data_IF_679349051569
#
_entry.id   IF_679349051569
#
_cell.length_a   1.000
_cell.length_b   1.000
_cell.length_c   1.000
_cell.angle_alpha   90.00
_cell.angle_beta   90.00
_cell.angle_gamma   90.00
#
_symmetry.space_group_name_H-M   'P 1'
#
loop_
_entity.id
_entity.type
_entity.pdbx_description
1 polymer ?
#
# COMPACT_ATOMS: atom_id res chain seq x y z
N UNK A 1 8.80 -4.90 -9.05
CA UNK A 1 8.36 -3.71 -9.07
C UNK A 1 7.09 -3.68 -10.30
N UNK A 2 5.88 -2.67 -9.68
CA UNK A 2 4.98 -2.36 -10.27
C UNK A 2 5.07 -0.81 -11.04
N UNK A 3 4.18 -0.69 -11.98
CA UNK A 3 3.42 0.83 -11.99
C UNK A 3 3.12 0.86 -13.57
N UNK A 4 3.09 2.22 -13.67
CA UNK A 4 2.56 2.32 -15.66
C UNK A 4 4.24 2.20 -16.39
N UNK A 5 4.94 2.25 -15.88
CA UNK A 5 6.39 2.30 -16.80
C UNK A 5 6.48 0.92 -18.01
N UNK A 6 6.69 1.24 -19.18
CA UNK A 6 6.99 0.66 -20.53
C UNK A 6 8.60 -0.09 -20.53
N UNK A 7 9.57 0.43 -19.70
CA UNK A 7 10.77 0.24 -19.68
C UNK A 7 11.75 -0.13 -18.44
N UNK A 8 12.02 -0.70 -17.67
CA UNK A 8 13.41 -0.28 -16.53
C UNK A 8 14.20 -0.99 -17.00
N UNK A 9 15.72 -0.58 -16.42
CA UNK A 9 16.94 -0.85 -16.89
C UNK A 9 17.51 -0.79 -18.27
N UNK A 10 16.85 0.46 -19.29
CA UNK A 10 16.61 0.47 -20.24
C UNK A 10 16.20 -0.55 -21.06
N UNK A 11 16.08 -1.67 -20.26
CA UNK A 11 14.92 -3.21 -21.40
C UNK A 11 13.37 -2.79 -21.30
N UNK A 12 13.20 -3.41 -22.46
CA UNK A 12 11.56 -3.34 -22.22
C UNK A 12 10.64 -4.44 -21.41
N UNK A 13 9.81 -3.44 -20.22
CA UNK A 13 9.37 -3.92 -19.38
C UNK A 13 8.02 -3.41 -19.31
N UNK A 14 7.09 -4.33 -19.43
CA UNK A 14 5.49 -3.79 -19.39
C UNK A 14 5.39 -3.63 -17.76
N UNK A 15 4.67 -2.56 -17.48
CA UNK A 15 4.69 -2.88 -15.71
C UNK A 15 4.89 -3.66 -14.69
N UNK A 16 5.73 -4.60 -15.26
CA UNK A 16 6.56 -5.43 -13.94
C UNK A 16 7.42 -5.65 -14.11
N UNK A 17 8.21 -5.71 -13.45
CA UNK A 17 10.11 -6.51 -13.48
C UNK A 17 10.43 -6.63 -11.92
N UNK A 18 11.53 -7.69 -12.45
CA UNK A 18 12.15 -7.90 -11.25
C UNK A 18 13.56 -7.59 -11.39
N UNK A 19 13.94 -7.10 -9.72
CA UNK A 19 15.34 -6.98 -9.59
C UNK A 19 15.76 -7.69 -8.91
N UNK A 20 17.38 -8.15 -9.01
CA UNK A 20 18.13 -8.54 -8.15
C UNK A 20 18.18 -7.98 -7.07
N UNK A 21 18.30 -7.97 -5.70
CA UNK A 21 18.21 -7.33 -4.40
C UNK A 21 19.59 -6.99 -4.15
N UNK A 22 20.80 -8.40 -4.55
CA UNK A 22 22.20 -8.24 -4.49
C UNK A 22 23.02 -7.59 -4.91
N UNK A 23 22.60 -7.14 -6.49
CA UNK A 23 23.09 -6.95 -7.53
C UNK A 23 22.59 -5.46 -8.28
N UNK A 24 21.35 -5.00 -7.61
CA UNK A 24 20.52 -4.15 -8.48
C UNK A 24 20.19 -4.07 -9.98
N UNK A 25 20.45 -5.22 -10.24
CA UNK A 25 20.03 -5.59 -11.78
C UNK A 25 19.06 -6.31 -12.25
N UNK A 26 18.15 -5.93 -12.97
CA UNK A 26 16.99 -6.31 -13.71
C UNK A 26 17.43 -7.58 -14.14
N UNK A 27 16.65 -8.40 -13.83
CA UNK A 27 16.44 -9.99 -14.47
C UNK A 27 15.79 -10.24 -15.68
N UNK A 28 15.89 -11.08 -15.72
CA UNK A 28 15.61 -11.85 -16.99
C UNK A 28 14.03 -11.98 -17.06
N UNK A 29 13.13 -11.96 -15.43
CA UNK A 29 11.54 -12.25 -15.48
C UNK A 29 11.11 -11.06 -15.86
N UNK A 30 9.67 -11.12 -16.37
CA UNK A 30 8.70 -9.71 -16.87
C UNK A 30 7.38 -11.05 -17.33
N UNK A 31 6.49 -10.39 -16.86
CA UNK A 31 4.82 -10.51 -17.22
C UNK A 31 4.29 -10.75 -18.77
N UNK A 32 5.34 -10.92 -19.42
CA UNK A 32 4.89 -11.05 -20.89
C UNK A 32 4.20 -9.34 -21.75
N UNK A 33 3.72 -9.84 -23.06
CA UNK A 33 3.66 -8.90 -23.88
C UNK A 33 1.56 -9.47 -24.29
N UNK A 34 0.97 -8.46 -24.55
CA UNK A 34 1.10 -7.13 -23.96
C UNK A 34 0.42 -6.68 -22.77
N UNK A 35 1.18 -5.67 -21.68
CA UNK A 35 0.70 -5.37 -20.52
C UNK A 35 -0.04 -3.64 -20.91
N UNK A 36 -1.01 -3.90 -20.53
CA UNK A 36 -1.84 -2.04 -20.80
C UNK A 36 -2.18 -1.83 -19.25
N UNK A 37 -2.88 -0.21 -19.09
CA UNK A 37 -3.30 0.02 -17.83
C UNK A 37 -2.05 0.16 -16.79
N UNK A 38 -2.16 -0.41 -15.54
CA UNK A 38 -0.84 -0.37 -14.64
C UNK A 38 -1.17 -1.13 -13.28
N UNK A 39 -0.25 -1.37 -12.71
CA UNK A 39 -0.02 -2.31 -11.82
C UNK A 39 0.15 -1.77 -10.56
N UNK A 40 -0.68 -1.65 -9.37
CA UNK A 40 -0.75 -0.60 -8.35
C UNK A 40 -0.69 -1.66 -7.11
N UNK A 41 -0.85 -2.85 -7.24
CA UNK A 41 -0.60 -3.76 -6.00
C UNK A 41 0.06 -5.01 -6.60
N UNK A 42 1.04 -5.56 -5.92
CA UNK A 42 1.86 -7.15 -6.12
C UNK A 42 2.17 -7.51 -4.62
N UNK A 43 1.11 -8.63 -4.51
CA UNK A 43 1.69 -9.54 -3.38
C UNK A 43 1.97 -11.07 -3.39
N UNK A 44 3.48 -11.53 -3.00
CA UNK A 44 3.29 -12.94 -3.03
C UNK A 44 2.90 -13.89 -1.99
N UNK A 45 1.97 -14.75 -2.72
CA UNK A 45 1.43 -15.59 -1.86
C UNK A 45 2.06 -17.21 -2.92
N UNK A 46 2.56 -17.85 -1.48
CA UNK A 46 3.23 -19.11 -2.05
C UNK A 46 4.29 -18.67 -3.07
N UNK A 47 3.46 -19.55 -3.97
CA UNK A 47 4.27 -19.82 -5.40
C UNK A 47 3.73 -19.02 -6.67
N UNK A 48 2.79 -17.80 -6.25
CA UNK A 48 2.10 -16.93 -6.85
C UNK A 48 2.64 -15.41 -6.74
N UNK A 49 2.74 -14.75 -7.93
CA UNK A 49 2.68 -13.41 -7.61
C UNK A 49 1.37 -13.13 -8.19
N UNK A 50 1.03 -12.39 -6.81
CA UNK A 50 -0.57 -11.81 -7.35
C UNK A 50 -0.44 -10.29 -7.35
N UNK A 51 -1.21 -10.15 -8.46
CA UNK A 51 -1.18 -8.61 -8.84
C UNK A 51 -2.66 -7.86 -8.90
N UNK A 52 -2.56 -6.55 -8.48
CA UNK A 52 -3.99 -5.82 -8.96
C UNK A 52 -3.86 -4.31 -9.82
N UNK A 53 -4.79 -3.89 -10.17
CA UNK A 53 -4.58 -2.44 -11.21
C UNK A 53 -5.59 -2.21 -11.66
N UNK A 54 -5.42 -1.47 -12.73
CA UNK A 54 -6.21 -1.44 -13.90
C UNK A 54 -6.30 -2.10 -15.44
N UNK A 55 -4.81 -2.87 -15.43
CA UNK A 55 -5.20 -3.46 -16.52
C UNK A 55 -6.13 -4.51 -17.37
N UNK A 56 -5.98 -4.57 -18.36
CA UNK A 56 -6.97 -5.77 -19.04
C UNK A 56 -5.98 -7.22 -19.75
N UNK A 57 -4.88 -6.21 -19.54
CA UNK A 57 -4.28 -7.60 -20.11
C UNK A 57 -2.93 -7.94 -19.33
N UNK A 58 -2.13 -9.01 -18.84
CA UNK A 58 -1.12 -9.30 -18.01
C UNK A 58 -1.13 -10.96 -18.33
N UNK A 59 0.16 -11.02 -18.15
CA UNK A 59 1.17 -12.49 -18.38
C UNK A 59 0.69 -13.18 -19.61
N UNK A 60 0.76 -12.26 -20.87
CA UNK A 60 0.50 -13.59 -21.98
C UNK A 60 -1.02 -13.61 -22.20
N UNK A 61 -1.84 -13.31 -21.17
CA UNK A 61 -3.33 -13.74 -21.23
C UNK A 61 -5.00 -12.07 -20.87
N UNK A 62 -5.83 -11.99 -21.58
CA UNK A 62 -6.79 -10.94 -20.77
C UNK A 62 -7.08 -11.30 -19.77
N UNK A 63 -6.73 -11.06 -18.41
CA UNK A 63 -6.94 -10.71 -17.38
C UNK A 63 -7.47 -9.01 -16.74
N UNK A 64 -8.40 -9.04 -16.33
CA UNK A 64 -9.38 -7.81 -15.80
C UNK A 64 -8.74 -7.70 -14.15
N UNK A 65 -7.90 -6.50 -13.99
CA UNK A 65 -7.74 -5.76 -12.98
C UNK A 65 -6.96 -6.43 -11.78
N UNK A 66 -7.56 -7.85 -12.26
CA UNK A 66 -6.63 -9.20 -11.09
C UNK A 66 -6.17 -10.32 -11.50
N UNK A 67 -4.76 -10.67 -11.43
CA UNK A 67 -4.11 -11.60 -11.95
C UNK A 67 -3.55 -12.73 -10.56
N UNK A 68 -3.11 -14.22 -11.18
CA UNK A 68 -1.77 -14.46 -10.66
C UNK A 68 -0.80 -14.76 -11.88
N UNK A 69 0.05 -14.62 -11.27
CA UNK A 69 1.63 -14.67 -12.28
C UNK A 69 2.50 -15.35 -11.69
N UNK A 70 2.70 -16.83 -12.68
CA UNK A 70 3.81 -17.32 -12.46
C UNK A 70 5.43 -16.73 -11.58
N UNK A 71 5.98 -16.99 -10.72
CA UNK A 71 7.57 -16.70 -10.01
C UNK A 71 8.65 -16.57 -10.87
N UNK A 72 8.46 -17.67 -12.18
CA UNK A 72 9.36 -17.95 -13.32
C UNK A 72 9.20 -17.58 -14.07
N UNK A 73 8.66 -17.99 -15.33
CA UNK A 73 7.50 -17.44 -16.53
C UNK A 73 7.31 -15.85 -16.45
N UNK A 74 6.99 -15.55 -15.37
CA UNK A 74 5.54 -14.57 -15.57
C UNK A 74 4.24 -14.88 -16.43
N UNK A 75 4.22 -15.74 -16.42
CA UNK A 75 2.75 -15.70 -17.24
C UNK A 75 1.43 -15.87 -16.51
N UNK A 76 0.65 -15.44 -16.76
CA UNK A 76 -0.94 -15.51 -15.66
C UNK A 76 -0.98 -17.24 -16.18
N UNK A 77 -1.66 -17.38 -14.28
CA UNK A 77 -2.10 -19.02 -14.35
C UNK A 77 -3.48 -18.32 -14.44
N UNK A 78 -4.65 -19.96 -14.26
CA UNK A 78 -5.88 -20.01 -14.33
C UNK A 78 -6.15 -19.17 -13.30
N UNK A 79 -5.78 -18.52 -12.54
CA UNK A 79 -6.48 -17.33 -11.33
C UNK A 79 -6.51 -16.28 -12.00
N UNK A 80 -7.80 -15.88 -11.53
CA UNK A 80 -8.15 -14.49 -12.79
C UNK A 80 -9.42 -13.67 -12.73
N UNK A 81 -9.49 -13.80 -10.98
CA UNK A 81 -11.17 -12.95 -11.20
C UNK A 81 -11.22 -11.56 -12.15
N UNK A 82 -12.58 -11.14 -12.36
CA UNK A 82 -12.49 -9.98 -12.67
C UNK A 82 -13.36 -8.97 -12.33
N UNK A 83 -12.66 -7.61 -11.85
CA UNK A 83 -12.78 -6.45 -11.69
C UNK A 83 -13.41 -5.55 -12.17
N UNK A 84 -15.18 -5.20 -12.24
CA UNK A 84 -15.23 -3.99 -12.70
C UNK A 84 -14.70 -2.30 -12.63
N UNK A 85 -14.00 -2.33 -11.75
CA UNK A 85 -12.92 -0.95 -11.73
C UNK A 85 -11.52 -1.53 -11.04
N UNK A 86 -11.05 0.05 -10.76
CA UNK A 86 -9.60 -0.44 -10.15
C UNK A 86 -9.53 -1.31 -8.74
N UNK A 87 -8.74 -2.16 -9.02
CA UNK A 87 -8.01 -2.48 -7.41
C UNK A 87 -6.62 -2.13 -7.40
N UNK A 88 -6.62 -1.43 -5.81
CA UNK A 88 -5.53 -0.38 -5.64
C UNK A 88 -4.93 -1.33 -4.86
N UNK A 89 -5.32 -2.11 -3.92
CA UNK A 89 -4.54 -3.01 -2.65
C UNK A 89 -4.92 -4.37 -2.56
N UNK A 90 -4.16 -5.26 -2.45
CA UNK A 90 -4.30 -6.58 -2.43
C UNK A 90 -3.59 -7.13 -0.74
N UNK A 91 -3.95 -8.30 -0.11
CA UNK A 91 -3.03 -8.52 0.90
C UNK A 91 -3.59 -9.72 1.11
N UNK A 92 -3.07 -11.01 1.85
CA UNK A 92 -3.55 -12.09 1.95
C UNK A 92 -3.63 -12.62 3.66
N UNK A 93 -4.76 -13.44 4.02
CA UNK A 93 -5.00 -13.03 5.77
C UNK A 93 -4.13 -14.85 5.82
N UNK A 94 -4.29 -14.71 7.04
CA UNK A 94 -3.05 -16.37 7.59
C UNK A 94 -3.74 -17.64 7.00
N UNK A 95 -4.70 -17.50 6.44
CA UNK A 95 -5.63 -18.97 6.14
C UNK A 95 -5.34 -19.30 4.50
N UNK A 96 -4.86 -18.10 3.78
CA UNK A 96 -4.82 -18.11 2.60
C UNK A 96 -5.62 -17.23 1.33
N UNK A 97 -6.59 -16.94 2.27
CA UNK A 97 -7.37 -15.74 1.64
C UNK A 97 -6.98 -14.89 1.47
N UNK A 98 -7.49 -14.35 0.27
CA UNK A 98 -6.81 -12.93 -0.99
C UNK A 98 -8.11 -12.46 -0.64
N UNK A 99 -7.47 -10.87 0.06
CA UNK A 99 -7.98 -9.71 0.21
C UNK A 99 -8.11 -8.77 -1.25
N UNK A 100 -8.93 -8.11 -1.68
CA UNK A 100 -8.93 -7.32 -2.65
C UNK A 100 -9.56 -6.09 -2.21
N UNK A 101 -8.97 -5.12 -2.12
CA UNK A 101 -9.83 -3.37 -2.09
C UNK A 101 -9.11 -2.82 -3.29
N UNK A 102 -10.65 -1.76 -3.64
CA UNK A 102 -10.43 -0.71 -4.61
C UNK A 102 -11.63 0.35 -4.95
N UNK A 103 -11.59 0.50 -6.14
CA UNK A 103 -13.17 1.18 -6.23
C UNK A 103 -14.06 0.30 -7.65
N UNK A 104 -14.13 -0.77 -7.55
CA UNK A 104 -14.82 -1.52 -8.07
C UNK A 104 -15.95 -1.55 -7.03
N UNK A 105 -16.90 -2.10 -8.26
CA UNK A 105 -18.29 -2.51 -7.51
C UNK A 105 -19.04 -3.75 -7.65
N UNK A 106 -17.98 -4.99 -8.46
CA UNK A 106 -18.29 -6.01 -8.85
C UNK A 106 -17.51 -6.78 -9.43
N UNK A 107 -16.65 -8.08 -8.85
CA UNK A 107 -15.99 -9.35 -9.31
C UNK A 107 -17.30 -10.29 -9.31
N UNK A 108 -16.54 -10.70 -10.66
CA UNK A 108 -16.99 -11.78 -11.45
C UNK A 108 -18.14 -11.89 -11.81
N UNK A 109 -18.32 -10.28 -12.04
CA UNK A 109 -20.24 -9.95 -12.37
C UNK A 109 -20.93 -10.09 -11.13
N UNK A 110 -20.45 -10.30 -10.10
CA UNK A 110 -21.25 -10.65 -8.61
C UNK A 110 -21.17 -9.15 -7.74
N UNK A 111 -21.80 -8.47 -6.85
CA UNK A 111 -21.82 -7.47 -6.63
C UNK A 111 -20.97 -7.49 -5.07
N UNK A 112 -20.00 -6.53 -5.21
CA UNK A 112 -18.84 -6.99 -3.98
C UNK A 112 -18.39 -5.09 -4.29
N UNK A 113 -18.65 -4.23 -2.96
CA UNK A 113 -18.76 -3.07 -3.51
C UNK A 113 -17.28 -2.62 -1.98
N UNK A 114 -16.18 -2.36 -3.35
CA UNK A 114 -15.02 -1.70 -2.67
C UNK A 114 -14.12 -2.92 -1.63
N UNK A 115 -14.45 -3.63 -1.28
CA UNK A 115 -13.88 -4.88 -1.21
C UNK A 115 -14.33 -6.28 -1.20
N UNK A 116 -13.73 -7.54 -1.46
CA UNK A 116 -13.94 -8.51 -1.41
C UNK A 116 -13.05 -9.97 -1.24
N UNK A 117 -13.33 -10.82 -0.47
CA UNK A 117 -12.36 -12.36 -0.11
C UNK A 117 -12.66 -13.04 -1.53
N UNK A 118 -11.55 -13.47 -1.90
CA UNK A 118 -11.30 -14.14 -3.06
C UNK A 118 -10.55 -15.59 -2.36
N UNK A 119 -11.03 -16.62 -2.64
CA UNK A 119 -10.45 -17.81 -2.83
C UNK A 119 -9.11 -18.20 -3.31
N UNK A 120 -7.95 -18.22 -2.83
CA UNK A 120 -6.70 -18.30 -3.33
C UNK A 120 -6.19 -19.20 -4.65
N UNK A 121 -7.37 -20.19 -4.57
CA UNK A 121 -6.90 -21.65 -5.63
C UNK A 121 -8.12 -21.50 -7.15
N UNK A 122 -8.89 -21.56 -6.29
CA UNK A 122 -9.77 -20.89 -7.57
C UNK A 122 -10.16 -19.66 -8.00
N UNK A 123 -10.10 -18.78 -7.36
CA UNK A 123 -10.70 -17.43 -7.87
C UNK A 123 -12.20 -17.01 -7.64
N UNK A 124 -12.67 -18.09 -6.95
CA UNK A 124 -14.03 -17.50 -6.57
C UNK A 124 -13.99 -16.66 -5.29
N UNK A 125 -15.31 -16.03 -5.96
CA UNK A 125 -15.98 -14.94 -4.37
C UNK A 125 -16.01 -15.73 -2.97
N UNK A 126 -15.13 -15.59 -2.42
CA UNK A 126 -15.80 -15.99 -0.49
C UNK A 126 -17.30 -15.10 -0.38
N UNK A 127 -17.80 -15.91 0.58
CA UNK A 127 -19.17 -15.13 1.18
C UNK A 127 -18.86 -14.08 1.81
N UNK A 128 -17.58 -13.71 2.43
CA UNK A 128 -17.32 -12.24 3.42
C UNK A 128 -17.38 -10.86 2.14
N UNK A 129 -18.03 -10.55 2.44
CA UNK A 129 -18.65 -9.44 1.90
C UNK A 129 -19.20 -7.78 2.54
N UNK A 130 -18.26 -7.14 2.87
CA UNK A 130 -18.60 -6.05 3.59
C UNK A 130 -18.68 -5.36 2.22
N UNK A 131 -19.58 -3.72 2.77
CA UNK A 131 -19.18 -3.08 1.73
C UNK A 131 -19.28 -1.43 2.15
N UNK A 132 -18.48 -1.29 1.26
CA UNK A 132 -17.39 0.05 1.63
C UNK A 132 -18.33 1.06 0.53
N UNK A 133 -18.90 2.51 1.07
CA UNK A 133 -19.70 3.09 0.20
C UNK A 133 -18.72 4.05 -1.00
N UNK A 134 -17.04 4.05 -0.89
CA UNK A 134 -16.13 4.77 -1.72
C UNK A 134 -15.25 4.08 -1.58
N UNK A 135 -14.12 4.22 -2.38
CA UNK A 135 -12.88 3.56 -2.41
C UNK A 135 -11.83 3.59 -1.49
N UNK A 136 -11.70 1.89 -1.47
CA UNK A 136 -10.91 1.44 -0.09
C UNK A 136 -9.31 1.13 -1.08
N UNK A 137 -8.34 1.96 -0.24
CA UNK A 137 -7.12 2.69 -0.93
C UNK A 137 -5.77 1.50 -0.91
N UNK A 138 -5.91 0.81 0.73
CA UNK A 138 -4.86 -0.12 1.31
C UNK A 138 -5.91 -0.86 2.27
N UNK A 139 -5.04 -1.93 2.40
CA UNK A 139 -5.41 -2.53 3.33
C UNK A 139 -4.80 -3.45 3.86
N UNK A 140 -4.47 -3.63 5.34
CA UNK A 140 -3.21 -4.13 5.97
C UNK A 140 -4.03 -5.21 7.19
N UNK A 141 -3.27 -6.76 6.57
CA UNK A 141 -3.66 -7.87 7.36
C UNK A 141 -2.78 -8.13 9.12
N UNK A 142 -3.28 -7.90 9.58
CA UNK A 142 -2.54 -7.85 11.22
C UNK A 142 -2.87 -9.31 11.81
N UNK A 143 -2.79 -10.46 12.10
CA UNK A 143 -3.42 -11.19 12.45
C UNK A 143 -4.51 -11.76 11.97
N UNK A 144 -5.72 -11.72 12.83
CA UNK A 144 -6.79 -12.09 12.32
C UNK A 144 -7.79 -10.61 12.15
N UNK A 145 -7.32 -9.20 12.42
CA UNK A 145 -7.49 -8.37 12.08
C UNK A 145 -7.61 -7.86 10.90
N UNK A 146 -8.51 -6.97 9.83
CA UNK A 146 -8.20 -6.61 8.93
C UNK A 146 -7.96 -4.87 8.51
N UNK A 147 -7.20 -4.03 8.64
CA UNK A 147 -7.21 -2.64 8.67
C UNK A 147 -7.32 -2.25 7.28
N UNK A 148 -8.07 -1.33 7.21
CA UNK A 148 -8.98 -1.00 5.62
C UNK A 148 -8.66 0.71 5.81
N UNK A 149 -7.76 1.31 4.87
CA UNK A 149 -7.96 2.80 4.75
C UNK A 149 -8.27 3.16 2.94
N UNK A 150 -8.99 4.24 3.42
CA UNK A 150 -9.76 5.02 2.03
C UNK A 150 -10.29 6.22 1.90
N UNK A 151 -11.52 5.97 1.38
CA UNK A 151 -11.95 7.37 0.95
C UNK A 151 -13.77 7.69 1.52
N UNK A 152 -13.84 5.91 1.90
CA UNK A 152 -15.01 5.76 2.34
C UNK A 152 -15.55 6.68 3.61
N UNK A 153 -17.27 6.51 3.75
CA UNK A 153 -17.26 6.94 5.09
C UNK A 153 -18.25 5.89 6.12
N UNK A 154 -18.32 4.79 5.26
CA UNK A 154 -19.32 3.64 5.95
C UNK A 154 -19.18 2.47 5.19
N UNK A 155 -19.08 1.51 6.06
CA UNK A 155 -18.75 0.53 5.51
C UNK A 155 -19.95 -0.51 6.33
N UNK A 156 -20.33 -1.84 5.72
CA UNK A 156 -21.47 -2.10 5.90
C UNK A 156 -22.78 -1.57 6.79
N UNK A 157 -22.94 -0.54 6.37
CA UNK A 157 -23.94 0.56 7.20
C UNK A 157 -23.59 1.28 8.26
N UNK A 158 -22.28 0.54 8.93
CA UNK A 158 -21.73 1.50 10.06
C UNK A 158 -21.06 2.88 9.72
N UNK A 159 -21.11 3.82 10.23
CA UNK A 159 -20.63 5.15 10.14
C UNK A 159 -18.86 4.70 10.51
N UNK A 160 -17.91 4.86 9.93
CA UNK A 160 -16.40 4.49 9.98
C UNK A 160 -15.93 5.58 8.46
N UNK A 161 -15.12 6.56 9.32
CA UNK A 161 -14.87 7.62 8.28
C UNK A 161 -12.71 7.49 8.17
N UNK A 162 -12.78 6.91 6.74
CA UNK A 162 -11.74 6.73 6.20
C UNK A 162 -10.57 5.83 6.60
N UNK A 163 -11.08 4.66 7.90
CA UNK A 163 -10.40 4.02 8.60
C UNK A 163 -12.03 2.98 9.31
N UNK A 164 -11.01 1.81 9.09
CA UNK A 164 -11.55 0.65 9.82
C UNK A 164 -10.74 -0.37 10.56
N UNK A 165 -11.49 -1.54 11.45
CA UNK A 165 -10.65 -2.88 11.42
C UNK A 165 -11.96 -3.63 11.05
N UNK A 166 -11.82 -4.91 10.70
CA UNK A 166 -12.30 -5.16 9.86
C UNK A 166 -12.22 -7.65 10.50
N UNK A 167 -12.99 -7.94 11.30
CA UNK A 167 -12.58 -9.33 11.25
C UNK A 167 -13.02 -9.98 9.86
N UNK A 168 -12.63 -10.80 9.56
CA UNK A 168 -12.78 -12.19 8.61
C UNK A 168 -14.02 -12.77 8.62
N UNK A 169 -14.05 -13.15 10.06
CA UNK A 169 -15.55 -13.90 10.36
C UNK A 169 -16.50 -13.47 10.36
N UNK A 170 -16.35 -11.80 10.20
CA UNK A 170 -17.45 -11.32 10.03
C UNK A 170 -18.07 -9.84 9.66
N UNK A 171 -19.00 -9.66 8.53
CA UNK A 171 -19.15 -8.49 7.24
C UNK A 171 -19.24 -7.32 7.66
N UNK A 172 -18.88 -7.04 9.21
CA UNK A 172 -19.13 -5.64 9.99
C UNK A 172 -18.01 -5.31 10.87
N UNK A 173 -17.85 -3.91 11.00
CA UNK A 173 -16.35 -3.46 11.24
C UNK A 173 -16.01 -3.80 13.20
N UNK A 174 -15.28 -3.77 13.67
CA UNK A 174 -15.28 -4.09 14.70
C UNK A 174 -15.53 -2.66 15.47
N UNK A 175 -16.61 -2.75 16.43
CA UNK A 175 -17.48 -1.64 16.89
C UNK A 175 -16.21 -0.48 17.69
N UNK A 176 -15.42 -1.06 18.29
CA UNK A 176 -14.29 -0.43 19.92
C UNK A 176 -13.45 0.65 18.51
N UNK A 177 -13.43 0.28 17.77
CA UNK A 177 -11.67 0.68 16.60
C UNK A 177 -12.34 1.25 15.34
N UNK A 178 -12.65 2.69 15.98
CA UNK A 178 -13.18 3.82 14.68
C UNK A 178 -12.34 5.07 14.47
N UNK A 179 -11.16 4.97 14.69
CA UNK A 179 -10.18 6.55 14.31
C UNK A 179 -10.97 7.56 14.13
N UNK A 180 -11.81 7.53 13.06
CA UNK A 180 -12.68 8.81 12.68
C UNK A 180 -11.89 10.13 11.71
N UNK A 181 -10.91 9.22 10.79
CA UNK A 181 -10.01 10.41 10.26
C UNK A 181 -10.67 11.38 9.89
N UNK A 182 -10.92 12.89 9.48
CA UNK A 182 -11.38 13.68 8.59
C UNK A 182 -11.02 13.85 7.25
N UNK A 183 -9.64 12.82 6.23
CA UNK A 183 -9.86 13.30 5.50
C UNK A 183 -9.02 11.90 4.86
N UNK A 184 -8.90 11.35 3.51
CA UNK A 184 -8.27 10.13 2.56
C UNK A 184 -6.92 9.34 3.44
N UNK A 185 -7.18 8.23 3.96
CA UNK A 185 -6.22 6.89 4.47
C UNK A 185 -5.54 6.54 2.97
N UNK A 186 -4.20 6.90 2.98
CA UNK A 186 -3.82 6.21 1.41
C UNK A 186 -3.06 5.01 1.82
N UNK A 187 -2.07 5.06 2.79
CA UNK A 187 -1.64 3.36 3.35
C UNK A 187 -1.87 3.22 5.38
N UNK A 188 -1.51 2.07 5.42
CA UNK A 188 -1.26 1.99 7.14
C UNK A 188 -0.30 0.88 7.03
N UNK A 189 0.47 1.06 7.96
CA UNK A 189 1.31 -0.31 8.42
C UNK A 189 1.26 -0.57 10.10
N UNK A 190 1.42 -1.78 10.14
CA UNK A 190 1.19 -2.48 11.30
C UNK A 190 2.00 -3.25 12.34
N UNK A 191 3.19 -2.25 13.27
CA UNK A 191 3.78 -2.79 13.66
C UNK A 191 3.69 -3.17 15.50
N UNK A 192 4.06 -3.87 16.56
CA UNK A 192 4.03 -4.21 17.74
C UNK A 192 3.07 -3.49 18.18
N UNK A 193 1.94 -4.42 17.95
CA UNK A 193 0.42 -3.48 17.79
C UNK A 193 0.05 -2.48 17.78
N UNK A 194 0.39 -1.63 17.11
CA UNK A 194 0.33 -0.05 16.60
C UNK A 194 0.12 0.19 15.12
N UNK A 195 -1.10 0.49 14.60
CA UNK A 195 -1.27 0.93 13.32
C UNK A 195 -0.89 2.65 13.29
N UNK A 196 0.08 2.27 12.40
CA UNK A 196 0.83 3.99 11.76
C UNK A 196 0.17 4.36 10.22
N UNK A 197 -0.52 5.62 10.24
CA UNK A 197 -1.32 5.83 8.97
C UNK A 197 -0.85 7.19 8.36
N UNK A 198 -0.73 6.76 6.84
CA UNK A 198 -0.64 7.86 5.90
C UNK A 198 -1.90 8.22 5.27
N UNK A 199 -1.78 10.00 5.11
CA UNK A 199 -2.63 10.17 4.40
C UNK A 199 -3.09 11.53 4.21
N UNK A 200 -4.33 12.56 3.60
CA UNK A 200 -4.52 13.51 3.60
C UNK A 200 -5.13 14.23 4.86
N UNK A 201 -6.05 13.66 5.87
CA UNK A 201 -5.83 13.63 7.10
C UNK A 201 -5.01 15.02 7.83
N UNK A 202 -5.93 15.78 8.74
CA UNK A 202 -5.41 16.71 9.33
C UNK A 202 -6.01 16.57 10.80
N UNK A 203 -7.29 15.74 11.41
CA UNK A 203 -7.58 15.36 12.15
C UNK A 203 -8.39 14.10 12.15
N UNK A 204 -8.01 12.99 13.67
CA UNK A 204 -8.23 12.23 13.77
C UNK A 204 -8.14 11.66 15.33
N UNK A 205 -9.27 10.92 15.85
CA UNK A 205 -9.73 10.60 16.91
C UNK A 205 -11.28 9.73 17.36
N UNK A 206 -11.36 8.74 17.74
CA UNK A 206 -12.85 8.45 18.07
C UNK A 206 -13.94 9.22 18.71
N UNK A 207 -13.41 9.45 19.63
CA UNK A 207 -14.74 10.67 20.79
C UNK A 207 -14.13 11.83 20.41
N UNK A 208 -12.88 12.04 20.33
CA UNK A 208 -12.45 13.67 20.64
C UNK A 208 -11.41 13.67 19.50
N UNK A 209 -11.44 14.26 18.47
CA UNK A 209 -10.39 14.56 17.26
C UNK A 209 -9.55 15.34 17.77
N UNK A 210 -8.05 14.53 17.58
CA UNK A 210 -6.65 15.35 17.98
C UNK A 210 -6.20 15.75 16.92
N UNK A 211 -5.66 17.01 16.64
CA UNK A 211 -4.68 17.20 14.96
C UNK A 211 -3.48 16.33 15.22
N UNK A 212 -3.49 15.95 13.89
CA UNK A 212 -2.25 14.62 13.43
C UNK A 212 -2.62 15.36 11.65
N UNK A 213 -1.28 15.60 11.12
CA UNK A 213 -1.25 16.35 10.24
C UNK A 213 -0.40 15.40 9.49
N UNK A 214 -1.15 14.58 8.73
CA UNK A 214 -1.20 13.63 7.46
C UNK A 214 -0.51 12.35 8.25
N UNK A 215 -0.15 12.41 9.26
CA UNK A 215 0.69 11.13 9.98
C UNK A 215 -0.35 10.76 11.49
N UNK A 216 0.16 9.67 11.57
CA UNK A 216 -0.60 8.81 12.76
C UNK A 216 -0.08 8.15 13.12
N UNK A 217 -0.11 7.45 14.89
CA UNK A 217 0.16 6.04 15.19
C UNK A 217 -1.23 5.65 16.09
N UNK A 218 -1.52 4.92 16.16
CA UNK A 218 -3.07 4.78 16.72
C UNK A 218 -2.68 3.02 17.63
N UNK A 219 -3.45 3.06 18.54
CA UNK A 219 -3.68 2.01 19.58
C UNK A 219 -4.14 0.46 18.56
N UNK A 220 -3.47 -0.46 18.26
CA UNK A 220 -4.56 -1.15 17.54
C UNK A 220 -5.75 -2.24 18.03
N UNK A 221 -5.61 -1.75 19.73
CA UNK A 221 -7.57 -2.62 20.32
C UNK A 221 -8.18 -1.18 20.52
N UNK A 222 -7.77 0.16 20.68
CA UNK A 222 -9.17 1.27 20.84
C UNK A 222 -9.30 2.15 19.65
N UNK A 223 -7.97 2.53 18.82
CA UNK A 223 -7.91 3.09 17.46
C UNK A 223 -7.72 4.69 18.05
N UNK A 224 -7.20 4.58 19.84
CA UNK A 224 -7.02 6.08 20.16
C UNK A 224 -5.64 6.25 19.60
N UNK A 225 -5.68 7.38 19.26
CA UNK A 225 -4.33 8.23 18.33
C UNK A 225 -3.29 8.28 19.73
N UNK A 226 -2.12 7.60 19.51
CA UNK A 226 -0.96 7.73 20.50
C UNK A 226 -0.35 9.14 20.74
N UNK A 227 0.87 9.54 21.35
CA UNK A 227 1.27 10.13 21.39
C UNK A 227 2.03 10.95 20.31
N UNK A 228 2.34 9.50 19.13
CA UNK A 228 3.33 10.11 18.39
C UNK A 228 2.85 10.98 16.98
N UNK A 229 3.08 12.13 16.71
CA UNK A 229 2.88 13.12 15.81
C UNK A 229 4.30 13.99 15.37
N UNK A 230 4.49 13.61 14.09
CA UNK A 230 5.16 13.94 13.35
C UNK A 230 5.37 14.86 12.77
N UNK A 231 4.09 15.57 12.34
CA UNK A 231 3.37 16.38 11.23
C UNK A 231 3.83 16.58 9.96
N UNK A 232 3.18 16.86 8.58
CA UNK A 232 3.54 16.89 7.68
C UNK A 232 3.12 18.43 7.19
N UNK A 233 4.00 18.39 6.12
CA UNK A 233 3.38 20.05 5.78
C UNK A 233 2.77 19.22 4.61
N UNK A 234 2.77 18.50 3.62
CA UNK A 234 2.09 18.13 2.45
C UNK A 234 1.59 16.35 2.73
N UNK A 235 1.13 15.87 1.56
CA UNK A 235 0.21 14.12 1.29
C UNK A 235 1.14 13.49 2.24
N UNK A 236 1.39 12.38 3.00
CA UNK A 236 1.85 11.15 3.33
C UNK A 236 1.36 10.57 2.41
N UNK A 237 1.86 9.89 1.73
CA UNK A 237 1.21 8.70 0.79
C UNK A 237 1.37 7.64 0.81
N UNK A 238 2.55 7.35 1.80
CA UNK A 238 2.82 5.76 1.95
C UNK A 238 3.84 5.80 3.86
N UNK A 239 3.48 4.58 4.14
CA UNK A 239 4.47 4.46 5.65
C UNK A 239 5.18 2.89 5.20
N UNK A 240 6.09 2.95 5.85
CA UNK A 240 6.69 1.69 6.10
C UNK A 240 7.49 1.61 7.72
N UNK A 241 6.89 0.59 8.53
CA UNK A 241 7.67 0.51 9.87
C UNK A 241 8.59 -0.93 10.01
N UNK A 242 9.63 -0.47 10.37
CA UNK A 242 10.49 -1.52 10.57
C UNK A 242 11.69 -1.12 11.85
N UNK A 243 11.48 -1.68 13.03
CA UNK A 243 12.31 -1.39 14.16
C UNK A 243 12.00 0.12 14.81
N UNK A 244 12.75 0.77 15.19
CA UNK A 244 12.75 1.94 15.85
C UNK A 244 12.17 2.82 14.82
N UNK A 245 12.15 2.47 13.50
CA UNK A 245 11.81 3.65 12.45
C UNK A 245 10.22 3.69 11.82
N UNK A 246 9.84 4.64 11.45
CA UNK A 246 8.45 4.72 10.36
C UNK A 246 9.05 5.55 9.19
N UNK A 247 9.24 4.89 7.99
CA UNK A 247 9.85 5.48 6.92
C UNK A 247 8.92 5.86 6.35
N UNK A 248 8.45 7.35 5.73
CA UNK A 248 7.17 8.08 5.15
C UNK A 248 7.75 9.05 3.84
N UNK A 249 6.92 8.48 2.80
CA UNK A 249 7.06 8.94 1.72
C UNK A 249 5.93 9.45 0.99
N UNK A 250 5.63 10.76 0.04
CA UNK A 250 4.53 11.74 -0.29
C UNK A 250 4.67 12.80 -1.04
N UNK A 251 4.63 14.20 -0.67
CA UNK A 251 4.44 15.38 -1.83
C UNK A 251 5.37 15.95 -0.71
N UNK A 252 5.18 15.60 0.44
CA UNK A 252 5.70 17.14 1.95
C UNK A 252 7.13 17.76 1.61
N UNK A 253 7.71 18.60 2.15
CA UNK A 253 9.08 19.44 1.85
C UNK A 253 9.16 19.36 3.30
N UNK A 254 8.71 18.70 4.55
CA UNK A 254 8.95 19.37 5.72
C UNK A 254 8.33 17.89 7.05
N UNK A 255 8.95 17.19 7.53
CA UNK A 255 8.05 16.92 8.89
C UNK A 255 8.85 16.85 9.61
N UNK A 256 8.14 16.95 11.30
CA UNK A 256 8.48 17.17 12.25
C UNK A 256 9.14 18.72 12.77
N UNK A 257 8.50 19.59 11.56
CA UNK A 257 9.28 20.94 11.61
C UNK A 257 10.66 20.79 10.98
N UNK A 258 11.12 19.90 9.95
CA UNK A 258 12.56 20.03 10.14
C UNK A 258 12.28 19.59 8.03
N UNK A 259 13.38 20.16 7.11
CA UNK A 259 13.15 19.81 5.93
C UNK A 259 13.59 18.64 5.79
N UNK A 260 12.40 17.71 4.72
CA UNK A 260 12.33 16.83 4.92
C UNK A 260 11.57 16.56 2.96
N UNK A 261 12.64 16.42 1.98
CA UNK A 261 11.65 16.81 0.80
C UNK A 261 11.26 14.97 0.50
N UNK A 262 10.34 14.72 0.34
CA UNK A 262 9.37 13.35 0.11
C UNK A 262 9.17 12.08 0.55
N UNK A 263 10.71 11.92 0.93
CA UNK A 263 10.67 11.05 1.64
C UNK A 263 11.24 11.33 3.33
N UNK A 264 11.11 10.83 4.42
CA UNK A 264 11.68 10.52 6.02
C UNK A 264 11.92 9.25 6.24
N UNK A 265 12.62 9.35 7.42
CA UNK A 265 12.67 8.26 8.36
C UNK A 265 12.21 8.93 10.41
N UNK A 266 11.21 8.64 10.50
CA UNK A 266 10.72 9.45 12.04
C UNK A 266 11.00 8.11 12.96
N UNK A 267 11.80 8.48 14.24
CA UNK A 267 11.50 7.68 15.04
C UNK A 267 10.16 7.26 15.72
N UNK A 268 10.09 5.92 16.00
CA UNK A 268 8.36 5.53 16.15
C UNK A 268 8.14 5.58 17.83
N UNK A 269 9.41 6.02 18.80
CA UNK A 269 8.66 6.69 19.93
C UNK A 269 8.34 7.85 19.86
N UNK A 270 9.54 8.53 19.48
CA UNK A 270 9.34 9.86 20.00
C UNK A 270 8.50 11.06 18.15
N UNK A 271 8.30 10.83 17.56
CA UNK A 271 7.55 11.29 16.62
C UNK A 271 8.50 12.37 15.95
N UNK A 272 10.26 11.99 15.93
CA UNK A 272 11.26 13.15 15.22
C UNK A 272 11.91 12.37 14.28
N UNK A 273 11.83 13.32 13.31
CA UNK A 273 12.74 12.55 12.11
C UNK A 273 14.10 12.46 12.55
N UNK A 274 14.70 11.12 12.08
CA UNK A 274 16.20 10.84 12.11
C UNK A 274 17.13 11.60 11.58
N UNK A 275 18.25 10.73 11.06
CA UNK A 275 19.20 11.60 10.45
C UNK A 275 18.91 11.22 8.97
N UNK A 276 18.14 10.42 8.42
CA UNK A 276 18.38 9.59 7.46
C UNK A 276 17.71 10.80 6.58
N UNK A 277 17.65 11.42 5.38
CA UNK A 277 17.27 12.50 4.55
C UNK A 277 18.26 12.16 2.87
N UNK A 278 17.22 11.93 1.98
CA UNK A 278 17.82 11.23 0.67
C UNK A 278 17.34 12.34 -0.19
N UNK A 279 16.82 12.97 0.02
CA UNK A 279 15.98 14.80 -0.40
C UNK A 279 15.84 13.81 -1.78
N UNK A 280 15.08 13.64 -2.03
CA UNK A 280 13.58 13.66 -3.54
C UNK A 280 13.31 13.86 -4.08
N UNK A 281 13.60 14.75 -5.19
CA UNK A 281 13.38 15.67 -5.70
C UNK A 281 11.28 15.70 -6.09
N UNK A 282 11.05 14.85 -6.58
CA UNK A 282 9.30 14.52 -6.61
C UNK A 282 8.70 13.46 -5.66
N UNK A 283 7.25 13.77 -5.98
CA UNK A 283 6.53 12.58 -5.13
C UNK A 283 7.09 11.16 -5.28
N UNK A 284 7.01 10.06 -3.90
CA UNK A 284 6.90 8.98 -3.45
C UNK A 284 6.11 8.82 -3.30
N UNK A 285 5.74 7.38 -3.80
CA UNK A 285 4.53 6.57 -4.02
C UNK A 285 4.34 4.81 -3.08
N UNK A 286 5.62 4.63 -3.32
CA UNK A 286 5.54 3.36 -2.38
C UNK A 286 7.01 3.22 -1.61
N UNK A 287 7.11 2.46 -0.33
CA UNK A 287 8.32 1.98 -0.24
C UNK A 287 8.05 0.79 0.11
N UNK A 288 9.37 0.00 0.44
CA UNK A 288 9.85 -1.30 0.73
C UNK A 288 11.06 -1.53 1.33
N UNK A 289 10.79 -2.07 2.22
CA UNK A 289 12.10 -2.24 3.34
C UNK A 289 12.64 -3.77 3.40
N UNK A 290 13.62 -3.98 2.92
CA UNK A 290 14.44 -4.98 2.73
C UNK A 290 15.98 -5.34 3.53
N UNK A 291 16.19 -6.05 4.00
CA UNK A 291 18.00 -5.90 4.81
C UNK A 291 18.65 -4.82 4.75
N UNK A 292 17.88 -3.85 5.34
CA UNK A 292 18.64 -2.44 5.49
C UNK A 292 18.67 -1.75 4.58
N UNK A 293 18.07 -2.05 3.84
CA UNK A 293 18.16 -1.15 2.35
C UNK A 293 16.50 -0.83 2.08
N UNK A 294 16.10 0.45 2.27
CA UNK A 294 14.62 1.10 1.58
C UNK A 294 14.94 1.55 0.37
N UNK A 295 13.69 0.41 -0.28
CA UNK A 295 13.63 0.95 -1.93
C UNK A 295 12.25 2.11 -1.64
N UNK A 296 12.23 3.12 -2.62
CA UNK A 296 11.12 3.57 -2.96
C UNK A 296 11.26 4.15 -3.87
N UNK A 297 10.04 3.92 -5.18
CA UNK A 297 9.18 4.03 -5.95
C UNK A 297 8.19 5.20 -6.15
N UNK A 298 8.28 6.60 -7.52
CA UNK A 298 7.86 7.36 -7.40
C UNK A 298 7.57 8.24 -8.56
N UNK A 299 7.60 9.26 -8.61
CA UNK A 299 7.97 10.35 -9.96
C UNK A 299 9.29 11.03 -10.33
N UNK A 300 9.60 11.15 -9.20
CA UNK A 300 11.14 11.71 -9.11
C UNK A 300 12.38 11.43 -10.05
N UNK A 301 13.24 12.02 -10.33
CA UNK A 301 14.25 12.29 -11.64
C UNK A 301 15.79 11.88 -10.51
N UNK A 302 15.76 12.29 -9.65
CA UNK A 302 17.09 12.60 -8.69
C UNK A 302 16.36 12.07 -6.91
N UNK A 303 17.44 11.31 -6.55
CA UNK A 303 17.60 11.48 -5.40
C UNK A 303 19.31 11.17 -4.66
N UNK A 304 19.37 11.71 -3.15
CA UNK A 304 20.37 12.21 -2.94
C UNK A 304 21.50 13.15 -3.71
N UNK A 305 20.97 13.98 -4.54
CA UNK A 305 21.78 14.72 -5.59
C UNK A 305 21.77 13.73 -7.10
N UNK A 306 21.86 12.66 -6.79
CA UNK A 306 22.41 11.52 -8.26
C UNK A 306 21.03 11.76 -8.54
N UNK A 307 21.43 11.20 -9.92
CA UNK A 307 19.74 11.27 -11.18
C UNK A 307 19.89 9.74 -10.80
N UNK A 308 18.34 9.23 -10.11
CA UNK A 308 17.92 8.17 -10.06
C UNK A 308 15.84 8.63 -10.61
N UNK A 309 15.76 7.53 -11.24
CA UNK A 309 14.48 8.03 -12.42
C UNK A 309 13.33 6.89 -11.62
N UNK A 310 12.71 7.67 -10.84
CA UNK A 310 11.36 6.81 -10.62
C UNK A 310 11.78 5.44 -9.65
N UNK A 311 13.11 4.80 -9.50
CA UNK A 311 13.18 4.15 -8.80
C UNK A 311 14.58 4.70 -7.97
N UNK A 312 14.53 4.11 -6.26
CA UNK A 312 16.15 4.29 -5.87
C UNK A 312 16.09 3.37 -4.39
N UNK A 313 17.29 2.81 -4.30
CA UNK A 313 17.73 2.10 -3.16
C UNK A 313 18.81 2.87 -2.46
N UNK A 314 17.95 2.70 -0.91
CA UNK A 314 18.75 3.83 0.17
C UNK A 314 19.23 2.93 1.34
N UNK A 315 20.14 3.11 1.70
CA UNK A 315 20.94 2.69 3.17
C UNK A 315 19.90 3.00 4.12
N UNK A 316 19.25 2.68 4.99
CA UNK A 316 18.53 3.03 6.13
C UNK A 316 19.47 3.55 7.44
N UNK A 317 20.44 3.44 7.51
CA UNK A 317 21.25 4.13 8.42
C UNK A 317 21.92 5.43 7.92
N UNK A 318 22.30 5.33 6.82
CA UNK A 318 22.85 6.78 6.40
C UNK A 318 21.65 8.00 5.32
N UNK A 319 21.43 7.24 4.45
CA UNK A 319 20.29 7.88 3.81
C UNK A 319 21.10 8.23 2.78
N UNK A 320 22.09 7.20 2.34
CA UNK A 320 22.93 7.46 1.29
C UNK A 320 22.00 6.31 -0.14
N UNK A 321 22.33 6.78 -0.96
CA UNK A 321 22.07 6.01 -2.21
C UNK A 321 23.29 4.70 -2.56
N UNK A 322 22.52 3.38 -2.94
CA UNK A 322 22.94 2.10 -3.33
C UNK A 322 23.26 1.71 -4.73
#
# INVERSE_FOLDING_TARGET
LGGSFNNAGGLPRNRLAAIDLNTGVLTNWHAGYPGDGEVRTIVINEDQILVGGSFLNIGNASRTRLAALDPVTGEANSWGPSANNFVFTLAVAGDGTVIAGGSFTQINATGRNRIAAIDPVSGALLPWAPSCNNAVYHIEVAGETLYVGGAFTSISANTRNRLAALSLDANTPVETWNPNANNEVYQIDVADGLVYVAGAFTLIGPTTQITRSRLACLDGITGEPTSWDPTANGLAICVEVQDDKAFVGGTYTQVGGRPRNRIAAVNTLTGKPTVFNPNVNSTVYALEYKSNILYAGGQFTSAGGATRNRLAAIDVNTGSLL
#
